data_IF_663077722277
#
_entry.id   IF_663077722277
#
_cell.length_a   1.000
_cell.length_b   1.000
_cell.length_c   1.000
_cell.angle_alpha   90.00
_cell.angle_beta   90.00
_cell.angle_gamma   90.00
#
_symmetry.space_group_name_H-M   'P 1'
#
loop_
_entity.id
_entity.type
_entity.pdbx_description
1 polymer ?
#
# COMPACT_ATOMS: atom_id res chain seq x y z
N UNK A 1 16.69 8.28 19.87
CA UNK A 1 17.77 8.96 18.45
C UNK A 1 16.72 8.53 17.74
N UNK A 2 16.71 9.10 16.27
CA UNK A 2 16.14 9.52 15.22
C UNK A 2 17.00 8.10 14.53
N UNK A 3 16.05 6.92 13.40
CA UNK A 3 16.70 6.87 12.43
C UNK A 3 16.96 7.34 11.28
N UNK A 4 17.97 7.67 10.53
CA UNK A 4 18.23 8.09 9.44
C UNK A 4 19.12 7.42 8.64
N UNK A 5 18.71 7.61 7.27
CA UNK A 5 19.28 7.50 6.09
C UNK A 5 20.16 8.45 5.06
N UNK A 6 21.29 8.07 5.23
CA UNK A 6 21.99 8.95 4.36
C UNK A 6 22.20 8.51 2.55
N UNK A 7 21.81 9.45 2.08
CA UNK A 7 21.88 8.80 0.12
C UNK A 7 23.34 9.96 -0.19
N UNK A 8 24.34 9.13 -1.06
CA UNK A 8 25.01 10.11 -1.83
C UNK A 8 24.58 9.92 -2.96
N UNK A 9 24.77 10.97 -3.53
CA UNK A 9 23.84 11.36 -5.05
C UNK A 9 25.26 11.49 -6.06
N UNK A 10 25.54 10.88 -6.92
CA UNK A 10 26.46 10.85 -8.00
C UNK A 10 26.59 12.02 -8.90
N UNK A 11 27.53 12.43 -9.32
CA UNK A 11 28.16 14.25 -9.54
C UNK A 11 27.73 15.35 -8.09
N UNK A 12 27.36 14.99 -7.09
CA UNK A 12 27.14 15.91 -5.88
C UNK A 12 28.12 15.50 -4.85
N UNK A 13 28.67 16.60 -4.69
CA UNK A 13 30.11 16.45 -3.73
C UNK A 13 29.69 16.92 -2.35
N UNK A 14 29.23 17.91 -2.51
CA UNK A 14 29.06 19.28 -1.37
C UNK A 14 28.05 19.64 -1.14
N UNK A 15 27.74 20.33 0.54
CA UNK A 15 26.75 20.56 0.62
C UNK A 15 25.56 21.09 -0.20
N UNK A 16 26.48 22.11 -0.59
CA UNK A 16 25.65 23.42 -1.39
C UNK A 16 25.64 22.59 -2.75
N UNK A 17 25.79 21.83 -3.23
CA UNK A 17 25.31 21.39 -4.53
C UNK A 17 23.83 20.18 -4.15
N UNK A 18 23.26 19.79 -2.60
CA UNK A 18 22.47 19.38 -2.52
C UNK A 18 21.29 19.91 -1.56
N UNK A 19 21.63 21.12 -1.29
CA UNK A 19 20.47 21.97 -0.57
C UNK A 19 18.93 22.40 -1.26
N UNK A 20 19.17 22.62 -2.69
CA UNK A 20 18.22 22.77 -2.98
C UNK A 20 17.51 21.56 -3.52
N UNK A 21 18.06 20.55 -3.31
CA UNK A 21 17.01 19.11 -2.93
C UNK A 21 16.15 19.04 -1.89
N UNK A 22 16.33 19.66 -0.85
CA UNK A 22 15.62 19.18 0.78
C UNK A 22 14.04 19.80 0.55
N UNK A 23 13.41 19.19 0.81
CA UNK A 23 12.14 19.12 1.13
C UNK A 23 11.64 18.52 -0.66
N UNK A 24 12.01 18.24 -2.10
CA UNK A 24 11.61 17.42 -3.20
C UNK A 24 11.89 15.98 -2.83
N UNK A 25 10.81 15.17 -3.74
CA UNK A 25 10.65 14.13 -3.76
C UNK A 25 11.56 13.25 -4.53
N UNK A 26 12.05 12.38 -3.75
CA UNK A 26 12.49 11.08 -4.45
C UNK A 26 11.69 9.76 -4.87
N UNK A 27 11.45 9.59 -6.06
CA UNK A 27 10.81 8.48 -7.06
C UNK A 27 11.11 7.54 -8.16
N UNK A 28 10.50 7.02 -8.38
CA UNK A 28 10.87 5.80 -9.66
C UNK A 28 9.64 5.37 -10.17
N UNK A 29 10.36 5.15 -11.34
CA UNK A 29 9.32 4.42 -12.64
C UNK A 29 9.16 2.93 -11.80
N UNK A 30 7.89 2.75 -11.49
CA UNK A 30 6.47 1.52 -11.13
C UNK A 30 7.48 0.06 -12.08
N UNK A 31 8.17 0.37 -13.33
CA UNK A 31 8.31 -0.64 -14.46
C UNK A 31 10.06 -1.06 -13.87
N UNK A 32 10.26 -0.54 -13.70
CA UNK A 32 11.59 -0.87 -12.83
C UNK A 32 11.75 -1.77 -11.51
N UNK A 33 11.18 -1.79 -10.86
CA UNK A 33 10.79 -2.30 -9.55
C UNK A 33 10.78 -4.19 -9.50
N UNK A 34 11.81 -4.12 -8.44
CA UNK A 34 11.95 -5.83 -8.91
C UNK A 34 10.76 -6.64 -7.57
N UNK A 35 9.83 -7.18 -8.75
CA UNK A 35 8.92 -8.10 -7.87
C UNK A 35 9.28 -8.62 -6.79
N UNK A 36 8.80 -8.91 -5.99
CA UNK A 36 9.15 -9.54 -4.75
C UNK A 36 8.99 -11.49 -5.08
N UNK A 37 9.92 -12.12 -4.36
CA UNK A 37 10.18 -13.29 -5.02
C UNK A 37 9.36 -14.27 -4.51
N UNK A 38 8.45 -13.64 -2.85
CA UNK A 38 7.53 -14.44 -2.84
C UNK A 38 5.92 -13.38 -3.28
N UNK A 39 5.25 -15.22 -3.90
CA UNK A 39 4.33 -14.80 -4.58
C UNK A 39 2.61 -13.97 -4.32
N UNK A 40 3.13 -14.02 -2.35
CA UNK A 40 2.21 -13.45 -1.54
C UNK A 40 2.92 -12.28 -0.74
N UNK A 41 3.94 -11.69 -1.08
CA UNK A 41 4.60 -10.56 -1.22
C UNK A 41 3.67 -9.79 -1.96
N UNK A 42 3.35 -8.42 -1.84
CA UNK A 42 2.37 -7.21 -2.46
C UNK A 42 3.14 -5.70 -1.79
N UNK A 43 3.50 -4.98 -3.06
CA UNK A 43 4.26 -3.61 -3.17
C UNK A 43 2.76 -2.85 -2.48
N UNK A 44 2.99 -1.82 -1.26
CA UNK A 44 1.94 -1.47 -1.17
C UNK A 44 1.04 -0.20 -2.12
N UNK A 45 1.88 0.41 -3.01
CA UNK A 45 1.37 0.97 -4.24
C UNK A 45 0.59 -0.16 -5.56
N UNK A 46 0.84 -1.40 -4.89
CA UNK A 46 -0.14 -2.34 -6.45
C UNK A 46 -1.24 -2.31 -5.48
N UNK A 47 -1.72 -2.53 -4.52
CA UNK A 47 -3.15 -2.49 -3.90
C UNK A 47 -3.27 -1.06 -3.47
N UNK A 48 -3.18 -0.14 -3.82
CA UNK A 48 -3.74 1.33 -3.36
C UNK A 48 -4.59 1.24 -5.10
N UNK A 49 -5.74 1.57 -5.07
CA UNK A 49 -7.00 1.95 -5.49
C UNK A 49 -7.48 0.92 -6.11
N UNK A 50 -7.37 -0.68 -5.56
CA UNK A 50 -7.67 -1.63 -5.60
C UNK A 50 -9.90 -2.06 -5.25
N UNK A 51 -10.07 -2.23 -5.75
CA UNK A 51 -11.93 -2.52 -5.74
C UNK A 51 -11.85 -3.46 -4.43
N UNK A 52 -12.61 -3.14 -3.71
CA UNK A 52 -12.92 -4.76 -2.44
C UNK A 52 -13.79 -4.73 -2.71
N UNK A 53 -14.05 -6.19 -2.61
CA UNK A 53 -15.23 -7.06 -3.49
C UNK A 53 -15.54 -8.23 -2.49
N UNK A 54 -16.83 -7.91 -1.79
CA UNK A 54 -17.38 -9.19 -1.07
C UNK A 54 -18.98 -9.92 -1.35
N UNK A 55 -18.58 -11.33 -1.59
CA UNK A 55 -19.91 -11.82 -2.20
C UNK A 55 -20.59 -11.28 -3.89
N UNK A 56 -19.87 -11.00 -4.52
CA UNK A 56 -19.24 -10.29 -5.87
C UNK A 56 -19.87 -9.01 -5.60
N UNK A 57 -20.26 -8.07 -4.45
CA UNK A 57 -20.71 -7.12 -4.42
C UNK A 57 -19.11 -5.98 -3.99
N UNK A 58 -19.54 -4.61 -4.77
CA UNK A 58 -18.76 -3.72 -4.38
C UNK A 58 -18.66 -3.04 -2.50
N UNK A 59 -17.39 -3.39 -2.20
CA UNK A 59 -17.57 -2.71 -0.54
C UNK A 59 -16.30 -1.08 -0.48
N UNK A 60 -16.04 -1.14 -1.57
CA UNK A 60 -15.53 0.12 -1.27
C UNK A 60 -13.65 -0.11 -2.18
N UNK A 61 -12.89 1.11 -1.86
CA UNK A 61 -11.40 1.52 -2.83
C UNK A 61 -10.42 1.07 -1.51
N UNK A 62 -9.77 0.84 -1.85
CA UNK A 62 -8.37 0.75 -1.37
C UNK A 62 -7.30 2.25 -1.06
N UNK A 63 -7.54 2.53 -0.05
CA UNK A 63 -7.16 3.79 0.61
C UNK A 63 -5.93 4.20 0.67
N UNK A 64 -5.14 3.42 1.67
CA UNK A 64 -4.16 3.24 2.12
C UNK A 64 -3.85 1.60 2.69
N UNK A 65 -2.14 1.35 3.15
CA UNK A 65 -2.15 0.35 4.05
C UNK A 65 -1.32 0.70 5.22
N UNK A 66 -1.92 0.29 6.06
CA UNK A 66 -1.82 1.11 7.63
C UNK A 66 -0.60 -0.21 8.01
N UNK A 67 0.69 0.00 8.42
CA UNK A 67 1.60 -0.68 9.22
C UNK A 67 0.79 -0.89 11.05
N UNK A 68 0.49 -2.31 11.36
CA UNK A 68 0.04 -2.40 12.11
C UNK A 68 1.16 -3.20 13.45
N UNK A 69 0.78 -3.62 14.75
CA UNK A 69 1.70 -4.39 15.49
C UNK A 69 2.31 -5.59 15.46
N UNK A 70 0.68 -5.99 14.71
CA UNK A 70 0.68 -7.32 14.86
C UNK A 70 0.45 -8.07 13.05
N UNK A 71 -0.68 -7.24 12.15
CA UNK A 71 -0.43 -7.59 10.86
C UNK A 71 -0.84 -5.52 10.44
N UNK A 72 -0.71 -5.77 9.32
CA UNK A 72 -0.96 -4.47 8.21
C UNK A 72 -2.26 -4.73 7.92
N UNK A 73 -3.29 -3.34 8.02
CA UNK A 73 -4.22 -3.29 7.74
C UNK A 73 -4.49 -2.39 6.30
N UNK A 74 -5.72 -2.85 5.46
CA UNK A 74 -5.94 -2.51 3.96
C UNK A 74 -6.82 -1.69 4.72
N UNK A 75 -6.69 0.16 4.63
CA UNK A 75 -7.77 1.03 4.78
C UNK A 75 -8.60 1.25 3.48
N UNK A 76 -9.61 1.39 3.54
CA UNK A 76 -10.86 0.85 2.50
C UNK A 76 -11.97 2.10 3.04
N UNK A 77 -11.99 2.94 1.64
CA UNK A 77 -12.79 4.31 1.84
C UNK A 77 -14.30 3.63 0.84
N UNK A 78 -15.37 3.91 1.63
CA UNK A 78 -16.51 3.99 1.25
C UNK A 78 -17.73 4.87 1.89
N UNK A 79 -18.27 5.37 1.53
CA UNK A 79 -19.07 6.08 1.45
C UNK A 79 -18.76 7.40 2.22
N UNK A 80 -17.70 7.96 2.71
CA UNK A 80 -17.45 8.71 3.30
C UNK A 80 -17.16 8.17 4.61
N UNK A 81 -16.59 6.76 5.15
CA UNK A 81 -15.98 5.83 5.70
C UNK A 81 -14.89 5.41 5.83
N UNK A 82 -14.33 5.10 6.93
CA UNK A 82 -13.02 4.41 6.59
C UNK A 82 -12.89 2.85 7.38
N UNK A 83 -12.78 1.61 6.71
CA UNK A 83 -12.52 0.60 7.37
C UNK A 83 -11.11 0.05 7.58
N UNK A 84 -11.03 -0.61 8.41
CA UNK A 84 -9.27 -0.89 8.24
C UNK A 84 -9.80 -2.91 8.18
N UNK A 85 -9.02 -3.36 7.19
CA UNK A 85 -9.39 -4.75 7.38
C UNK A 85 -8.04 -5.67 7.07
N UNK A 86 -7.38 -6.15 8.60
CA UNK A 86 -6.27 -7.15 8.28
C UNK A 86 -6.56 -7.70 7.30
N UNK A 87 -4.83 -7.66 6.90
CA UNK A 87 -4.84 -8.24 5.94
C UNK A 87 -3.45 -9.48 5.58
N UNK A 88 -4.86 -10.62 5.92
CA UNK A 88 -4.15 -11.57 6.44
C UNK A 88 -5.25 -12.65 5.67
N UNK A 89 -4.88 -13.95 4.96
CA UNK A 89 -5.92 -14.60 4.45
C UNK A 89 -7.21 -15.41 5.03
N UNK A 90 -7.26 -14.95 6.35
CA UNK A 90 -8.73 -14.87 6.70
C UNK A 90 -9.81 -14.12 6.30
N UNK A 91 -9.16 -12.92 5.80
CA UNK A 91 -10.25 -11.59 5.67
C UNK A 91 -9.75 -11.71 4.12
N UNK A 92 -8.38 -11.75 3.93
CA UNK A 92 -8.05 -11.34 2.37
C UNK A 92 -8.20 -12.73 1.51
N UNK A 93 -9.19 -13.27 0.54
CA UNK A 93 -9.15 -14.52 0.09
C UNK A 93 -8.34 -14.56 -1.30
N UNK A 94 -8.65 -13.37 -2.31
CA UNK A 94 -7.95 -13.12 -3.73
C UNK A 94 -7.85 -11.79 -3.82
N UNK A 95 -6.47 -11.27 -4.28
CA UNK A 95 -6.24 -10.75 -5.10
C UNK A 95 -6.02 -10.39 -6.37
N UNK A 96 -6.69 -10.00 -7.30
CA UNK A 96 -6.36 -9.79 -8.71
C UNK A 96 -5.99 -8.09 -9.22
N UNK A 97 -4.70 -8.34 -9.05
CA UNK A 97 -3.93 -6.91 -9.52
C UNK A 97 -4.54 -6.30 -11.60
N UNK A 98 -4.49 -7.50 -12.16
CA UNK A 98 -4.61 -7.12 -13.67
C UNK A 98 -6.39 -6.71 -13.29
N UNK A 99 -7.05 -7.80 -12.96
CA UNK A 99 -8.69 -7.15 -12.59
C UNK A 99 -8.74 -6.18 -12.06
N UNK A 100 -7.97 -5.55 -11.01
CA UNK A 100 -7.66 -4.26 -10.15
C UNK A 100 -8.59 -4.53 -8.77
N UNK A 101 -9.13 -5.61 -8.29
CA UNK A 101 -9.74 -6.11 -7.58
C UNK A 101 -8.52 -6.99 -6.46
N UNK A 102 -9.54 -6.92 -4.89
CA UNK A 102 -9.75 -7.91 -3.79
C UNK A 102 -10.86 -8.75 -3.29
N UNK A 103 -10.45 -9.62 -3.29
CA UNK A 103 -12.17 -10.36 -2.76
C UNK A 103 -11.54 -10.63 -1.37
N UNK A 104 -12.71 -9.68 -0.23
CA UNK A 104 -12.37 -10.30 1.38
C UNK A 104 -13.87 -11.48 1.45
N UNK A 105 -13.83 -11.49 2.81
CA UNK A 105 -14.59 -12.02 3.82
C UNK A 105 -14.71 -11.55 5.29
N UNK A 106 -15.41 -10.82 5.16
CA UNK A 106 -15.60 -10.18 7.08
C UNK A 106 -16.61 -10.77 7.31
N UNK A 107 -16.98 -10.62 8.58
CA UNK A 107 -17.80 -10.87 9.87
C UNK A 107 -19.20 -10.23 9.66
N UNK A 108 -20.40 -10.68 9.91
CA UNK A 108 -21.52 -9.68 10.10
C UNK A 108 -21.28 -8.33 10.40
N UNK A 109 -21.76 -7.56 10.22
CA UNK A 109 -21.84 -6.30 10.35
C UNK A 109 -20.64 -5.51 10.16
N UNK A 110 -19.63 -5.92 9.81
CA UNK A 110 -18.37 -5.12 9.27
C UNK A 110 -18.18 -3.89 8.74
N UNK A 111 -19.24 -3.73 7.46
CA UNK A 111 -19.65 -2.59 6.89
C UNK A 111 -20.50 -1.85 7.12
N UNK A 112 -21.46 -1.76 8.68
CA UNK A 112 -22.95 -1.42 8.90
C UNK A 112 -22.07 0.30 9.71
#
# INVERSE_FOLDING_TARGET
>A
MGRFVLLWLIDLSTKEEVEWLSGQLIWREKTKVTRPDNPDTYLVYQLIDLKIMENGQFCGIVSDVVEGSAYDYLQVNRENREFLIPFIRVYVKHIDLQGGYITVECPVGFWE
#
